data_IF_006778213153
#
_entry.id   IF_006778213153
#
_cell.length_a   1.000
_cell.length_b   1.000
_cell.length_c   1.000
_cell.angle_alpha   90.00
_cell.angle_beta   90.00
_cell.angle_gamma   90.00
#
_symmetry.space_group_name_H-M   'P 1'
#
loop_
_entity.id
_entity.type
_entity.pdbx_description
1 polymer ?
#
# COMPACT_ATOMS: atom_id res chain seq x y z
N UNK A 1 55.37 -36.41 34.69
CA UNK A 1 56.65 -35.44 33.91
C UNK A 1 55.74 -34.87 32.95
N UNK A 2 55.49 -33.63 32.73
CA UNK A 2 54.26 -33.16 31.42
C UNK A 2 55.19 -32.13 30.72
N UNK A 3 54.80 -32.29 29.24
CA UNK A 3 55.22 -30.98 28.09
C UNK A 3 54.16 -30.61 27.40
N UNK A 4 53.79 -29.36 27.38
CA UNK A 4 52.34 -28.42 27.19
C UNK A 4 54.00 -27.50 26.09
N UNK A 5 53.10 -27.47 25.00
CA UNK A 5 53.91 -26.67 23.48
C UNK A 5 53.41 -25.14 23.95
N UNK A 6 53.53 -24.14 24.09
CA UNK A 6 53.03 -22.82 23.59
C UNK A 6 53.69 -22.11 23.16
N UNK A 7 53.18 -21.85 21.85
CA UNK A 7 54.20 -21.50 20.42
C UNK A 7 53.80 -19.47 21.25
N UNK A 8 54.92 -18.42 21.32
CA UNK A 8 54.61 -17.59 21.57
C UNK A 8 55.26 -17.17 20.42
N UNK A 9 55.03 -15.83 19.39
CA UNK A 9 55.97 -15.17 18.46
C UNK A 9 56.57 -14.19 18.90
N UNK A 10 57.35 -13.28 18.90
CA UNK A 10 58.06 -12.19 19.19
C UNK A 10 58.01 -11.20 17.96
N UNK A 11 57.35 -9.68 17.89
CA UNK A 11 58.25 -8.52 16.67
C UNK A 11 59.74 -8.32 17.08
N UNK A 12 60.28 -8.30 16.37
CA UNK A 12 61.77 -7.09 16.61
C UNK A 12 61.38 -5.25 16.34
N UNK A 13 62.07 -4.67 17.08
CA UNK A 13 62.33 -3.64 17.03
C UNK A 13 63.76 -3.00 17.00
N UNK A 14 64.42 -2.12 16.56
CA UNK A 14 64.50 -0.47 15.89
C UNK A 14 65.07 -0.08 14.98
N UNK A 15 65.08 1.02 13.95
CA UNK A 15 65.81 1.95 13.64
C UNK A 15 65.24 3.20 13.27
N UNK A 16 65.59 4.48 13.24
CA UNK A 16 65.12 5.42 13.10
C UNK A 16 65.63 5.88 11.87
N UNK A 17 64.47 6.63 11.07
CA UNK A 17 64.99 8.10 10.23
C UNK A 17 63.75 9.09 10.42
N UNK A 18 63.80 10.47 10.66
CA UNK A 18 63.10 11.29 10.42
C UNK A 18 63.37 12.18 9.28
N UNK A 19 62.98 13.66 8.64
CA UNK A 19 62.48 14.77 8.92
C UNK A 19 61.39 15.63 8.03
N UNK A 20 60.50 16.30 8.43
CA UNK A 20 59.87 17.41 7.77
C UNK A 20 58.52 16.88 7.12
N UNK A 21 57.54 17.62 8.15
CA UNK A 21 56.22 18.03 7.16
C UNK A 21 56.25 19.40 7.54
N UNK A 22 55.48 19.19 5.51
CA UNK A 22 54.94 20.30 5.35
C UNK A 22 53.30 20.34 5.47
N UNK A 23 52.35 20.75 5.81
CA UNK A 23 51.28 20.94 6.09
C UNK A 23 50.80 21.62 4.33
N UNK A 24 50.46 20.87 3.62
CA UNK A 24 49.84 21.22 2.23
C UNK A 24 48.26 21.25 2.57
N UNK A 25 47.56 22.10 2.95
CA UNK A 25 46.06 22.96 2.85
C UNK A 25 45.76 23.39 1.51
N UNK A 26 45.44 22.54 0.71
CA UNK A 26 45.06 23.26 -0.79
C UNK A 26 43.80 23.78 -0.58
N UNK A 27 43.53 25.02 -0.08
CA UNK A 27 42.44 26.12 -0.27
C UNK A 27 42.95 26.54 -2.08
N UNK A 28 41.21 25.71 -2.13
CA UNK A 28 41.03 26.79 -3.84
C UNK A 28 40.07 27.36 -3.59
N UNK A 29 40.15 28.79 -3.86
CA UNK A 29 38.83 29.47 -3.93
C UNK A 29 37.72 29.62 -4.69
N UNK A 30 36.57 29.15 -4.12
CA UNK A 30 35.72 29.35 -5.13
C UNK A 30 35.41 30.77 -5.18
N UNK A 31 34.84 32.12 -6.17
CA UNK A 31 34.70 32.87 -6.51
C UNK A 31 33.27 32.98 -6.05
N UNK A 32 33.17 34.44 -5.10
CA UNK A 32 32.45 34.94 -5.12
C UNK A 32 31.24 35.58 -5.78
N UNK A 33 29.85 35.31 -6.25
CA UNK A 33 28.98 35.92 -6.26
C UNK A 33 27.80 35.66 -4.99
N UNK A 34 27.01 36.91 -4.90
CA UNK A 34 26.55 37.44 -4.29
C UNK A 34 24.64 37.64 -4.35
N UNK A 35 23.66 36.70 -3.54
CA UNK A 35 22.61 37.57 -3.68
C UNK A 35 22.02 37.13 -2.41
N UNK A 36 20.86 37.78 -1.98
CA UNK A 36 20.78 37.63 -0.57
C UNK A 36 19.28 36.13 -0.52
N UNK A 37 20.22 36.07 0.86
CA UNK A 37 18.34 34.84 1.68
C UNK A 37 17.21 35.65 2.12
N UNK A 38 16.39 35.59 1.75
CA UNK A 38 14.85 35.60 2.12
C UNK A 38 14.41 34.29 2.18
N UNK A 39 14.83 34.23 3.69
CA UNK A 39 14.31 32.61 4.40
C UNK A 39 13.01 33.25 4.86
N UNK A 40 11.65 33.07 4.70
CA UNK A 40 10.69 33.17 5.13
C UNK A 40 9.97 32.25 6.07
N UNK A 41 10.05 32.21 7.23
CA UNK A 41 9.28 31.47 8.16
C UNK A 41 8.11 31.51 8.35
N UNK A 42 7.72 29.84 8.35
CA UNK A 42 6.08 30.20 8.15
C UNK A 42 5.32 30.84 9.65
N UNK A 43 4.19 31.58 9.00
CA UNK A 43 3.53 32.29 10.29
C UNK A 43 3.79 33.89 10.66
N UNK A 44 4.23 34.74 9.65
CA UNK A 44 4.25 36.02 9.26
C UNK A 44 3.17 36.75 9.17
N UNK A 45 2.70 37.75 10.05
CA UNK A 45 1.35 38.35 9.78
C UNK A 45 0.95 39.19 9.26
N UNK A 46 -0.29 39.33 7.95
CA UNK A 46 -0.14 40.05 6.82
C UNK A 46 -0.72 41.11 7.52
N UNK A 47 -0.10 42.48 6.94
CA UNK A 47 -0.42 43.88 6.75
C UNK A 47 -1.11 44.03 5.94
N UNK A 48 -2.54 44.80 5.38
CA UNK A 48 -3.29 45.36 4.60
C UNK A 48 -2.73 46.58 4.05
N UNK A 49 -2.51 46.96 2.88
CA UNK A 49 -3.06 48.03 1.77
C UNK A 49 -2.61 47.70 0.59
N UNK A 50 -2.80 48.58 0.03
CA UNK A 50 -4.02 49.28 -1.05
C UNK A 50 -4.44 48.96 -2.32
N UNK A 51 -5.28 49.90 -3.01
CA UNK A 51 -5.63 49.51 -4.03
C UNK A 51 -4.83 50.52 -5.38
N UNK A 52 -4.37 50.08 -6.03
CA UNK A 52 -3.91 50.89 -7.22
C UNK A 52 -4.48 50.71 -8.95
N UNK A 53 -4.76 51.45 -9.80
CA UNK A 53 -5.01 51.55 -10.81
C UNK A 53 -4.49 51.28 -12.28
N UNK A 54 -5.17 50.19 -13.23
CA UNK A 54 -4.74 49.75 -14.37
C UNK A 54 -4.75 50.55 -15.46
N UNK A 55 -3.28 50.37 -15.94
CA UNK A 55 -3.45 51.11 -17.54
C UNK A 55 -3.50 50.05 -18.42
N UNK A 56 -4.06 49.97 -19.68
CA UNK A 56 -3.85 48.83 -21.09
C UNK A 56 -3.07 49.90 -21.74
N UNK A 57 -2.20 48.92 -22.59
CA UNK A 57 -1.96 49.52 -23.92
C UNK A 57 -2.11 47.79 -25.02
N UNK A 58 -2.41 47.50 -25.70
CA UNK A 58 -2.85 46.77 -26.98
C UNK A 58 -2.23 46.64 -28.16
N UNK A 59 -2.23 45.74 -28.65
CA UNK A 59 -2.04 45.54 -30.70
C UNK A 59 -0.61 44.94 -30.61
N UNK A 60 -0.54 43.24 -30.74
CA UNK A 60 -2.07 42.60 -31.64
C UNK A 60 -1.43 41.03 -32.91
N UNK A 61 -1.87 40.72 -32.52
CA UNK A 61 -1.33 39.36 -33.32
C UNK A 61 -2.30 37.99 -32.93
N UNK A 62 -3.06 37.61 -33.51
CA UNK A 62 -4.25 36.54 -33.56
C UNK A 62 -3.25 35.56 -33.20
N UNK A 63 -3.37 34.45 -32.34
CA UNK A 63 -4.53 33.05 -32.34
C UNK A 63 -5.09 32.53 -31.35
N UNK A 64 -5.85 31.75 -31.40
CA UNK A 64 -7.10 31.32 -30.64
C UNK A 64 -6.68 30.73 -28.96
N UNK A 65 -7.37 31.90 -28.62
CA UNK A 65 -7.89 31.38 -26.93
C UNK A 65 -8.17 30.00 -26.28
N UNK A 66 -7.19 29.73 -25.20
CA UNK A 66 -7.50 28.80 -24.28
C UNK A 66 -9.08 28.12 -24.20
N UNK A 67 -8.41 26.85 -24.76
CA UNK A 67 -9.13 25.99 -24.12
C UNK A 67 -8.89 25.21 -22.86
N UNK A 68 -9.54 25.25 -22.00
CA UNK A 68 -10.42 24.61 -20.75
C UNK A 68 -11.19 25.60 -19.66
N UNK A 69 -11.96 24.91 -19.31
CA UNK A 69 -11.94 24.11 -18.11
C UNK A 69 -13.17 22.72 -18.30
N UNK A 70 -12.35 22.01 -18.56
CA UNK A 70 -13.15 20.18 -18.14
C UNK A 70 -14.41 20.06 -18.23
N UNK A 71 -14.86 19.53 -19.19
CA UNK A 71 -15.95 18.11 -19.39
C UNK A 71 -15.49 17.09 -18.42
N UNK A 72 -16.55 16.58 -17.55
CA UNK A 72 -15.98 15.70 -16.68
C UNK A 72 -15.36 14.47 -17.57
N UNK A 73 -14.22 13.52 -17.07
CA UNK A 73 -13.98 12.38 -18.01
C UNK A 73 -14.94 11.41 -17.71
N UNK A 74 -16.15 11.25 -19.27
CA UNK A 74 -16.74 10.40 -19.23
C UNK A 74 -16.23 8.64 -19.22
N UNK A 75 -16.44 7.95 -18.64
CA UNK A 75 -15.71 6.63 -17.98
C UNK A 75 -17.11 5.70 -17.63
N UNK A 76 -16.56 4.92 -19.08
CA UNK A 76 -17.69 3.67 -19.14
C UNK A 76 -17.02 2.45 -18.48
N UNK A 77 -16.19 2.79 -17.81
CA UNK A 77 -15.96 1.39 -17.07
C UNK A 77 -16.69 0.54 -15.98
N UNK A 78 -17.14 -0.76 -16.07
CA UNK A 78 -17.41 -1.80 -15.37
C UNK A 78 -18.17 -2.03 -14.25
N UNK A 79 -17.58 -1.07 -13.68
CA UNK A 79 -17.47 -0.80 -11.98
C UNK A 79 -17.84 -0.28 -10.88
N UNK A 80 -17.45 -0.01 -10.00
CA UNK A 80 -17.90 1.20 -9.15
C UNK A 80 -16.51 1.76 -8.62
N UNK A 81 -16.31 3.08 -8.63
CA UNK A 81 -15.09 3.47 -8.13
C UNK A 81 -14.91 3.69 -6.67
N UNK A 82 -13.74 2.69 -5.85
CA UNK A 82 -13.29 3.55 -4.81
C UNK A 82 -12.28 3.88 -4.39
N UNK A 83 -11.49 4.42 -3.68
CA UNK A 83 -10.38 4.89 -3.88
C UNK A 83 -9.32 4.01 -3.48
N UNK A 84 -9.84 2.58 -2.82
CA UNK A 84 -9.32 1.27 -2.61
C UNK A 84 -9.89 0.05 -2.88
N UNK A 85 -9.73 -0.93 -3.74
CA UNK A 85 -10.30 -1.73 -4.00
C UNK A 85 -10.21 -3.27 -2.74
N UNK A 86 -9.20 -3.22 -2.47
CA UNK A 86 -8.78 -4.79 -1.93
C UNK A 86 -8.51 -4.23 -0.72
N UNK A 87 -8.85 -2.69 -0.15
CA UNK A 87 -8.72 -2.07 1.70
C UNK A 87 -9.79 -2.07 1.89
N UNK A 88 -10.80 -1.82 1.16
CA UNK A 88 -12.16 -1.29 1.09
C UNK A 88 -13.51 -2.26 1.41
N UNK A 89 -13.80 -2.85 2.87
CA UNK A 89 -14.98 -3.94 3.25
C UNK A 89 -15.78 -3.10 2.70
N UNK A 90 -17.35 -3.74 1.75
CA UNK A 90 -17.99 -3.11 1.00
C UNK A 90 -19.38 -3.48 2.32
N UNK A 91 -18.63 -4.56 3.10
CA UNK A 91 -19.52 -5.23 3.91
C UNK A 91 -20.08 -4.38 5.52
N UNK A 92 -18.99 -3.29 5.45
CA UNK A 92 -18.59 -2.62 6.15
C UNK A 92 -19.07 -1.43 7.01
N UNK A 93 -20.73 -0.78 6.99
CA UNK A 93 -20.76 0.67 6.69
C UNK A 93 -20.52 1.22 8.11
N UNK A 94 -19.32 2.47 7.57
CA UNK A 94 -18.83 3.59 8.89
C UNK A 94 -20.01 4.34 9.57
N UNK A 95 -19.72 4.34 10.87
CA UNK A 95 -20.89 4.94 12.28
C UNK A 95 -21.17 7.10 11.56
N UNK A 96 -19.93 6.83 10.71
CA UNK A 96 -19.93 8.79 10.49
C UNK A 96 -18.52 8.81 9.79
N UNK A 97 -18.10 10.21 9.94
CA UNK A 97 -17.03 10.63 9.22
C UNK A 97 -16.02 11.32 10.59
N UNK A 98 -14.39 11.52 10.79
CA UNK A 98 -13.83 12.20 11.54
C UNK A 98 -13.95 13.76 11.29
N UNK A 99 -14.34 14.17 9.79
CA UNK A 99 -14.50 15.50 9.53
C UNK A 99 -16.10 15.74 9.43
N UNK A 100 -16.33 17.11 9.68
CA UNK A 100 -18.23 17.43 9.83
C UNK A 100 -18.24 17.53 8.04
N UNK A 101 -18.91 16.98 7.54
CA UNK A 101 -19.17 17.08 5.80
C UNK A 101 -19.71 18.93 5.63
N UNK A 102 -19.77 19.99 6.33
CA UNK A 102 -19.75 20.96 6.44
C UNK A 102 -19.22 21.91 5.21
N UNK A 103 -17.80 21.16 4.96
CA UNK A 103 -17.36 21.49 3.90
C UNK A 103 -16.95 19.80 3.01
N UNK A 104 -17.96 19.88 2.28
CA UNK A 104 -17.16 18.92 0.95
C UNK A 104 -16.10 19.61 -0.15
N UNK A 105 -14.78 18.74 0.00
CA UNK A 105 -13.84 20.06 -0.69
C UNK A 105 -13.93 19.94 -2.43
N UNK A 106 -15.34 19.77 -2.55
CA UNK A 106 -15.80 19.50 -3.99
C UNK A 106 -15.85 18.22 -3.94
N UNK A 107 -17.04 17.63 -4.31
CA UNK A 107 -16.90 15.97 -5.02
C UNK A 107 -16.06 16.65 -6.65
N UNK A 108 -15.96 14.86 -7.10
CA UNK A 108 -14.95 15.13 -8.08
C UNK A 108 -15.79 15.39 -9.31
N UNK A 109 -15.26 16.86 -9.26
CA UNK A 109 -16.09 17.68 -10.76
C UNK A 109 -15.62 17.70 -11.89
N UNK A 110 -14.32 16.36 -12.29
CA UNK A 110 -14.20 16.22 -13.43
C UNK A 110 -14.45 14.31 -13.62
N UNK A 111 -15.23 13.72 -12.71
CA UNK A 111 -15.85 12.64 -12.88
C UNK A 111 -16.93 12.79 -13.61
N UNK A 112 -17.93 12.02 -14.12
CA UNK A 112 -18.85 12.13 -14.63
C UNK A 112 -20.21 11.32 -13.71
N UNK A 113 -19.43 10.78 -12.34
CA UNK A 113 -20.42 9.68 -11.80
C UNK A 113 -20.74 10.77 -10.37
N UNK A 114 -22.05 10.60 -9.45
CA UNK A 114 -22.19 11.03 -8.02
C UNK A 114 -21.34 10.27 -7.28
N UNK A 115 -20.27 10.99 -6.41
CA UNK A 115 -20.15 10.53 -5.09
C UNK A 115 -20.47 10.41 -3.77
N UNK A 116 -20.66 9.19 -3.18
CA UNK A 116 -21.49 8.87 -2.31
C UNK A 116 -21.06 9.11 -0.79
N UNK A 117 -19.32 9.54 -1.23
CA UNK A 117 -18.52 9.94 -0.09
C UNK A 117 -17.28 8.70 0.41
N UNK A 118 -18.11 7.41 0.16
CA UNK A 118 -16.70 6.28 0.08
C UNK A 118 -16.66 5.77 -1.74
N UNK A 119 -17.65 6.15 -2.17
CA UNK A 119 -17.78 5.31 -3.53
C UNK A 119 -18.63 6.47 -5.15
N UNK A 120 -17.63 6.18 -6.26
CA UNK A 120 -19.10 6.53 -7.52
C UNK A 120 -19.24 5.31 -7.89
N UNK A 121 -20.68 5.17 -7.65
CA UNK A 121 -21.00 3.75 -8.27
C UNK A 121 -21.29 3.98 -9.85
N UNK A 122 -20.96 3.11 -10.61
CA UNK A 122 -21.63 2.78 -12.31
C UNK A 122 -22.98 3.28 -12.28
N UNK A 123 -23.68 4.39 -13.28
CA UNK A 123 -24.73 4.32 -13.48
C UNK A 123 -25.54 3.45 -14.90
N UNK A 124 -24.86 2.30 -15.34
CA UNK A 124 -25.20 1.45 -15.96
C UNK A 124 -24.64 0.14 -15.62
N UNK A 125 -26.14 -0.56 -16.35
CA UNK A 125 -25.94 -2.07 -15.77
C UNK A 125 -25.07 -2.82 -16.88
N UNK A 126 -24.24 -3.32 -15.91
CA UNK A 126 -23.37 -3.63 -16.95
C UNK A 126 -23.35 -5.50 -16.97
N UNK A 127 -23.36 -5.49 -18.26
CA UNK A 127 -23.39 -7.11 -18.58
C UNK A 127 -22.09 -7.49 -18.85
N UNK A 128 -21.99 -8.90 -17.16
CA UNK A 128 -20.70 -9.08 -17.13
C UNK A 128 -19.92 -10.11 -17.77
N UNK A 129 -21.27 -10.53 -18.49
CA UNK A 129 -20.65 -11.70 -20.20
C UNK A 129 -19.80 -10.96 -20.98
N UNK A 130 -20.10 -9.24 -21.35
CA UNK A 130 -19.16 -8.47 -22.32
C UNK A 130 -17.89 -8.31 -21.83
N UNK A 131 -18.17 -8.10 -20.48
CA UNK A 131 -16.84 -7.72 -19.94
C UNK A 131 -15.98 -8.82 -20.00
N UNK A 132 -16.02 -10.13 -19.73
CA UNK A 132 -15.26 -11.34 -19.87
C UNK A 132 -14.89 -10.86 -20.91
N UNK A 133 -15.58 -11.94 -21.90
CA UNK A 133 -15.55 -11.84 -23.03
C UNK A 133 -14.44 -10.43 -24.07
N UNK A 134 -14.35 -9.37 -23.70
CA UNK A 134 -14.02 -8.36 -23.61
C UNK A 134 -12.41 -8.76 -23.26
N UNK A 135 -12.48 -9.31 -22.10
CA UNK A 135 -11.13 -9.58 -21.35
C UNK A 135 -10.38 -10.50 -22.08
N UNK A 136 -11.41 -11.61 -22.09
CA UNK A 136 -11.03 -12.74 -23.20
C UNK A 136 -9.92 -12.16 -24.62
N UNK A 137 -10.90 -11.11 -25.54
CA UNK A 137 -10.45 -10.58 -26.59
C UNK A 137 -9.34 -10.18 -26.44
N UNK A 138 -8.66 -9.31 -25.59
CA UNK A 138 -7.65 -8.45 -25.20
C UNK A 138 -6.53 -9.33 -24.54
N UNK A 139 -6.71 -10.56 -23.48
CA UNK A 139 -6.00 -11.28 -23.59
C UNK A 139 -5.61 -12.21 -24.11
N UNK A 140 -6.19 -12.70 -25.20
CA UNK A 140 -5.47 -13.68 -26.67
C UNK A 140 -5.53 -14.97 -26.09
N UNK A 141 -4.74 -15.70 -26.79
CA UNK A 141 -4.33 -17.10 -26.19
C UNK A 141 -3.54 -17.06 -25.37
N UNK A 142 -3.94 -18.13 -24.61
CA UNK A 142 -2.74 -18.57 -22.86
C UNK A 142 -1.33 -18.60 -23.51
N UNK A 143 -0.76 -17.66 -22.61
CA UNK A 143 1.23 -18.43 -22.52
C UNK A 143 1.11 -19.31 -22.60
N UNK A 144 2.22 -19.94 -23.10
CA UNK A 144 3.03 -20.83 -23.22
C UNK A 144 3.89 -20.31 -21.53
N UNK A 145 4.18 -21.61 -20.92
CA UNK A 145 5.29 -21.97 -19.82
C UNK A 145 6.56 -21.24 -20.19
N UNK A 146 6.55 -21.89 -21.60
CA UNK A 146 7.91 -20.98 -21.77
C UNK A 146 8.32 -19.17 -22.16
N UNK A 147 7.26 -18.65 -23.03
CA UNK A 147 6.87 -17.27 -23.05
C UNK A 147 6.59 -16.54 -21.57
N UNK A 148 5.85 -17.22 -20.30
CA UNK A 148 6.04 -16.52 -19.44
C UNK A 148 7.27 -17.19 -18.66
N UNK A 149 8.20 -18.23 -19.13
CA UNK A 149 9.44 -18.15 -18.15
C UNK A 149 10.74 -16.87 -18.54
N UNK A 150 10.26 -16.99 -20.04
CA UNK A 150 10.72 -15.68 -20.77
C UNK A 150 10.58 -14.21 -20.02
N UNK A 151 9.29 -14.13 -19.85
CA UNK A 151 9.25 -12.61 -19.30
C UNK A 151 8.86 -12.49 -17.93
N UNK A 152 8.99 -13.35 -17.38
CA UNK A 152 9.58 -13.18 -15.94
C UNK A 152 10.82 -12.86 -15.78
N UNK A 153 12.01 -14.02 -16.22
CA UNK A 153 13.31 -13.82 -16.62
C UNK A 153 13.40 -12.23 -16.61
N UNK A 154 12.59 -11.68 -18.04
CA UNK A 154 13.39 -9.82 -18.61
C UNK A 154 12.37 -9.36 -17.31
N UNK A 155 11.64 -9.28 -16.40
CA UNK A 155 10.85 -8.46 -15.51
C UNK A 155 11.06 -8.58 -14.22
N UNK A 156 11.97 -9.83 -13.64
CA UNK A 156 11.47 -9.89 -12.51
C UNK A 156 12.37 -9.56 -11.51
N UNK A 157 13.63 -8.72 -12.11
CA UNK A 157 14.91 -8.24 -11.77
C UNK A 157 14.72 -6.82 -11.22
N UNK A 158 15.21 -6.58 -9.75
CA UNK A 158 15.24 -5.45 -9.00
C UNK A 158 15.58 -3.97 -9.91
N UNK A 159 16.43 -3.95 -11.02
CA UNK A 159 17.13 -3.05 -11.29
C UNK A 159 16.05 -2.44 -12.90
N UNK A 160 14.73 -3.16 -13.19
CA UNK A 160 14.01 -2.82 -13.59
C UNK A 160 13.22 -1.48 -13.41
N UNK A 161 13.55 -0.15 -14.42
CA UNK A 161 12.77 0.93 -14.09
C UNK A 161 11.33 1.19 -14.31
N UNK A 162 10.56 -0.21 -14.68
CA UNK A 162 9.38 0.06 -14.73
C UNK A 162 8.64 -0.74 -13.40
N UNK A 163 8.89 -0.52 -11.86
CA UNK A 163 8.45 -1.40 -11.17
C UNK A 163 7.67 -0.26 -10.80
N UNK A 164 6.28 -0.30 -10.37
CA UNK A 164 4.83 -0.07 -9.21
C UNK A 164 5.22 -0.34 -7.81
N UNK A 165 5.02 0.33 -6.89
CA UNK A 165 4.90 0.12 -5.20
C UNK A 165 3.31 -0.17 -4.98
N UNK A 166 2.84 -1.08 -4.60
CA UNK A 166 1.48 -1.11 -3.88
C UNK A 166 1.86 -1.18 -2.51
N UNK A 167 1.90 0.12 -2.09
CA UNK A 167 1.61 0.70 -0.52
C UNK A 167 0.31 0.11 0.45
N UNK A 168 0.16 0.63 1.52
CA UNK A 168 -0.63 0.78 2.60
C UNK A 168 -2.21 0.79 1.58
N UNK A 169 -2.61 1.91 0.45
CA UNK A 169 -3.59 1.85 -0.09
C UNK A 169 -3.76 0.46 -0.62
N UNK A 170 -3.40 -0.62 -0.79
CA UNK A 170 -3.75 -1.55 -1.62
C UNK A 170 -4.02 -1.52 -2.93
N UNK A 171 -4.57 -1.99 -3.67
CA UNK A 171 -4.95 -1.97 -5.07
C UNK A 171 -5.99 -0.45 -5.05
N UNK A 172 -5.64 0.62 -5.36
CA UNK A 172 -6.11 2.15 -5.77
C UNK A 172 -6.38 2.04 -6.69
N UNK A 173 -7.76 3.39 -7.15
CA UNK A 173 -7.95 3.77 -8.21
C UNK A 173 -7.03 4.34 -9.32
N UNK A 174 -6.10 4.98 -8.60
CA UNK A 174 -4.78 5.74 -9.45
C UNK A 174 -4.17 4.48 -10.09
N UNK A 175 -3.66 3.26 -9.34
CA UNK A 175 -2.63 2.42 -9.93
C UNK A 175 -2.75 1.94 -10.96
N UNK A 176 -4.49 2.17 -11.05
CA UNK A 176 -4.93 1.44 -12.82
C UNK A 176 -4.35 2.25 -13.26
N UNK A 177 -4.34 3.59 -13.92
CA UNK A 177 -3.56 4.48 -14.99
C UNK A 177 -2.32 4.18 -14.95
N UNK A 178 -1.47 4.56 -13.70
CA UNK A 178 -0.32 3.88 -13.48
C UNK A 178 0.36 2.24 -14.58
N UNK A 179 -0.67 1.25 -14.08
CA UNK A 179 -0.17 0.14 -14.54
C UNK A 179 -0.94 0.38 -16.16
N UNK A 180 -1.45 0.88 -16.99
CA UNK A 180 -2.10 1.22 -18.21
C UNK A 180 -0.99 2.20 -19.10
N UNK A 181 -0.43 2.89 -18.06
CA UNK A 181 0.66 3.44 -18.45
C UNK A 181 2.02 3.02 -18.80
N UNK A 182 2.19 1.77 -18.01
CA UNK A 182 3.37 1.27 -18.21
C UNK A 182 3.42 0.11 -19.32
N UNK A 183 2.00 -0.15 -19.60
CA UNK A 183 1.95 -0.97 -20.50
C UNK A 183 2.06 -0.26 -22.14
N UNK A 184 2.03 0.93 -21.77
CA UNK A 184 2.29 1.49 -23.43
C UNK A 184 3.07 1.29 -24.04
N UNK A 185 4.46 0.60 -22.80
CA UNK A 185 6.16 0.64 -23.70
C UNK A 185 6.42 -0.60 -22.81
N UNK A 186 5.74 -1.52 -22.53
CA UNK A 186 6.21 -3.08 -21.46
C UNK A 186 5.11 -3.85 -22.37
N UNK A 187 5.46 -5.17 -21.96
CA UNK A 187 4.16 -6.08 -21.80
C UNK A 187 3.56 -6.82 -20.74
N UNK A 188 4.69 -6.72 -19.65
CA UNK A 188 4.29 -6.66 -18.02
C UNK A 188 5.18 -5.60 -17.02
N UNK A 189 3.95 -5.42 -15.73
CA UNK A 189 4.78 -4.50 -15.04
C UNK A 189 5.10 -5.38 -13.92
N UNK A 190 6.09 -4.75 -13.09
CA UNK A 190 6.60 -5.50 -11.93
C UNK A 190 5.75 -4.75 -11.08
N UNK A 191 5.12 -5.34 -10.09
CA UNK A 191 4.24 -4.65 -8.63
C UNK A 191 4.98 -5.15 -7.60
N UNK A 192 5.53 -3.92 -6.55
CA UNK A 192 6.15 -4.77 -5.50
C UNK A 192 5.02 -4.35 -4.45
N UNK A 193 4.58 -5.37 -3.58
CA UNK A 193 3.39 -5.06 -2.30
C UNK A 193 4.12 -4.57 -1.38
N UNK A 194 3.48 -3.90 -0.44
CA UNK A 194 3.99 -3.61 0.71
C UNK A 194 2.87 -2.97 1.93
N UNK A 195 3.37 -3.13 2.92
CA UNK A 195 2.27 -2.75 4.20
C UNK A 195 1.34 -3.65 4.55
N UNK A 196 0.23 -3.51 5.45
CA UNK A 196 -0.98 -4.56 5.72
C UNK A 196 -1.72 -5.62 4.39
N UNK A 197 -1.96 -4.75 3.32
CA UNK A 197 -2.02 -5.67 2.37
C UNK A 197 -1.91 -6.67 1.99
N UNK A 198 -0.33 -6.47 2.20
CA UNK A 198 0.24 -7.95 1.96
C UNK A 198 0.14 -9.54 2.98
N UNK A 199 -0.62 -9.44 4.10
CA UNK A 199 -1.79 -10.29 4.30
C UNK A 199 -2.23 -10.77 3.78
N UNK A 200 -3.31 -10.49 2.16
CA UNK A 200 -3.60 -11.01 1.55
C UNK A 200 -3.26 -10.82 0.42
N UNK A 201 -2.21 -11.11 -0.57
CA UNK A 201 -1.95 -11.50 -1.66
C UNK A 201 -2.84 -11.88 -2.75
N UNK A 202 -4.06 -12.34 -2.32
CA UNK A 202 -5.00 -13.41 -3.00
C UNK A 202 -6.17 -12.09 -3.82
N UNK A 203 -6.46 -11.39 -2.99
CA UNK A 203 -7.71 -10.22 -2.61
C UNK A 203 -6.55 -8.86 -4.03
N UNK A 204 -5.59 -9.12 -3.44
CA UNK A 204 -4.58 -8.27 -4.34
C UNK A 204 -4.39 -8.64 -5.50
N UNK A 205 -4.30 -9.82 -5.83
CA UNK A 205 -4.18 -10.40 -7.47
C UNK A 205 -5.62 -10.10 -7.68
N UNK A 206 -6.45 -10.71 -7.38
CA UNK A 206 -8.52 -10.93 -8.07
C UNK A 206 -8.43 -9.16 -8.38
N UNK A 207 -8.48 -8.08 -7.55
CA UNK A 207 -7.98 -6.96 -7.75
C UNK A 207 -7.93 -6.47 -8.97
N UNK A 208 -6.18 -6.49 -8.93
CA UNK A 208 -5.70 -6.35 -10.13
C UNK A 208 -5.72 -6.87 -11.52
N UNK A 209 -6.51 -8.18 -11.40
CA UNK A 209 -6.65 -8.86 -12.74
C UNK A 209 -8.13 -8.54 -13.02
N UNK A 210 -9.14 -8.41 -12.33
CA UNK A 210 -10.53 -7.96 -12.35
C UNK A 210 -10.52 -6.41 -12.37
N UNK A 211 -9.43 -5.55 -12.04
CA UNK A 211 -9.91 -4.01 -12.60
C UNK A 211 -8.63 -3.38 -13.59
N UNK A 212 -7.93 -4.53 -13.77
CA UNK A 212 -7.13 -3.83 -15.23
C UNK A 212 -7.32 -4.29 -16.00
N UNK A 213 -8.31 -5.68 -16.31
CA UNK A 213 -8.33 -7.04 -17.02
C UNK A 213 -7.06 -7.72 -17.43
N UNK A 214 -5.69 -7.58 -16.59
CA UNK A 214 -4.39 -8.33 -16.96
C UNK A 214 -4.68 -9.66 -16.50
N UNK A 215 -3.19 -10.36 -16.47
CA UNK A 215 -3.32 -11.62 -16.08
C UNK A 215 -2.05 -11.31 -15.36
N UNK A 216 -1.83 -11.53 -13.82
CA UNK A 216 -0.64 -12.38 -12.93
C UNK A 216 -0.18 -13.68 -13.57
N UNK A 217 1.07 -13.38 -14.39
CA UNK A 217 2.02 -14.36 -14.88
C UNK A 217 2.58 -15.01 -13.90
N UNK A 218 3.23 -14.11 -12.50
CA UNK A 218 4.28 -14.51 -11.78
C UNK A 218 3.73 -13.54 -10.05
N UNK A 219 3.95 -15.05 -9.41
CA UNK A 219 3.68 -14.88 -7.93
C UNK A 219 4.76 -14.40 -6.78
N UNK A 220 5.73 -13.86 -6.32
CA UNK A 220 6.54 -14.44 -5.30
C UNK A 220 6.69 -13.51 -3.92
N UNK A 221 6.21 -14.50 -2.81
CA UNK A 221 6.65 -13.24 -1.58
C UNK A 221 5.24 -12.25 -2.15
N UNK A 222 5.74 -11.09 -1.84
CA UNK A 222 5.37 -9.54 -2.36
C UNK A 222 5.39 -9.23 -3.71
N UNK A 223 6.34 -9.94 -4.62
CA UNK A 223 6.23 -9.50 -5.92
C UNK A 223 5.35 -10.06 -6.60
N UNK A 224 4.93 -9.38 -7.99
CA UNK A 224 3.73 -9.90 -8.57
C UNK A 224 4.35 -9.09 -10.00
N UNK A 225 3.75 -9.73 -11.37
CA UNK A 225 4.59 -9.53 -12.75
C UNK A 225 3.04 -9.65 -12.99
N UNK A 226 2.38 -8.26 -13.71
CA UNK A 226 1.18 -8.40 -14.25
C UNK A 226 1.13 -8.23 -15.93
N UNK A 227 0.90 -9.13 -16.34
CA UNK A 227 0.82 -8.96 -17.76
C UNK A 227 -0.38 -8.34 -18.86
N UNK A 228 -0.09 -7.48 -19.80
CA UNK A 228 -1.54 -6.70 -20.32
C UNK A 228 -2.44 -7.74 -21.16
N UNK A 229 -1.95 -8.69 -21.78
CA UNK A 229 -2.64 -9.54 -23.06
C UNK A 229 -2.13 -9.36 -24.62
N UNK A 230 -2.22 -10.69 -25.37
CA UNK A 230 -1.53 -10.66 -26.53
C UNK A 230 -1.99 -9.32 -27.29
N UNK A 231 -3.32 -9.17 -27.60
CA UNK A 231 -4.16 -8.22 -27.76
C UNK A 231 -4.13 -6.61 -27.52
N UNK A 232 -3.19 -6.48 -26.51
CA UNK A 232 -3.73 -5.25 -25.84
C UNK A 232 -3.28 -3.67 -26.78
N UNK A 233 -4.46 -2.91 -27.05
CA UNK A 233 -3.91 -1.68 -27.81
C UNK A 233 -3.89 -0.31 -26.60
N UNK A 234 -2.84 -0.08 -26.65
CA UNK A 234 -2.79 1.42 -25.46
C UNK A 234 -3.63 2.23 -26.27
N UNK A 235 -4.35 2.51 -27.39
CA UNK A 235 -5.02 3.56 -27.75
C UNK A 235 -6.43 3.08 -27.58
N UNK A 236 -6.77 2.34 -27.77
CA UNK A 236 -8.15 2.02 -26.81
C UNK A 236 -8.50 1.60 -25.52
N UNK A 237 -7.56 1.52 -24.81
CA UNK A 237 -7.15 1.34 -23.53
C UNK A 237 -8.35 1.76 -22.65
N UNK A 238 -9.38 1.47 -21.62
CA UNK A 238 -9.98 2.20 -20.46
C UNK A 238 -9.44 3.45 -20.22
N UNK A 239 -10.83 4.34 -20.42
CA UNK A 239 -10.40 5.58 -19.78
C UNK A 239 -10.58 5.69 -18.26
N UNK A 240 -9.67 5.50 -17.47
CA UNK A 240 -9.33 5.99 -15.92
C UNK A 240 -9.88 7.42 -14.96
N UNK A 241 -10.14 7.75 -14.56
CA UNK A 241 -10.65 8.73 -14.24
C UNK A 241 -9.90 9.20 -12.90
N UNK A 242 -8.76 9.86 -12.89
CA UNK A 242 -7.48 10.19 -11.70
C UNK A 242 -8.34 10.87 -10.44
N UNK A 243 -7.75 10.04 -9.04
CA UNK A 243 -8.67 10.77 -7.83
C UNK A 243 -7.35 11.39 -7.24
N UNK A 244 -8.07 12.51 -7.18
CA UNK A 244 -7.70 13.62 -7.23
C UNK A 244 -7.50 13.98 -5.48
N UNK A 245 -8.11 13.49 -4.77
CA UNK A 245 -8.64 13.22 -3.59
C UNK A 245 -8.99 12.08 -2.35
N UNK A 246 -8.53 11.81 -1.29
CA UNK A 246 -9.21 10.71 -0.67
C UNK A 246 -10.84 10.93 0.43
N UNK A 247 -11.01 10.09 0.45
CA UNK A 247 -12.00 9.81 1.22
C UNK A 247 -11.84 10.55 2.82
N UNK A 248 -12.90 11.13 2.86
CA UNK A 248 -13.13 11.68 4.95
C UNK A 248 -12.38 10.01 5.48
N UNK A 249 -11.29 10.25 6.76
CA UNK A 249 -11.64 8.92 7.55
C UNK A 249 -12.42 8.46 8.07
N UNK A 250 -13.03 7.58 7.66
CA UNK A 250 -14.51 6.85 8.37
C UNK A 250 -14.15 6.79 9.77
N UNK A 251 -15.70 6.95 10.67
CA UNK A 251 -15.29 6.27 11.79
C UNK A 251 -16.07 4.64 11.95
N UNK A 252 -15.05 3.53 12.29
CA UNK A 252 -15.99 2.13 12.60
C UNK A 252 -16.06 1.84 13.89
N UNK A 253 -17.41 1.05 14.49
CA UNK A 253 -16.64 0.63 15.87
C UNK A 253 -15.62 0.38 16.21
N UNK A 254 -15.67 -0.12 17.37
CA UNK A 254 -14.57 -0.29 18.54
C UNK A 254 -14.30 -1.85 17.77
N UNK A 255 -13.27 -2.12 17.47
CA UNK A 255 -12.58 -3.40 17.12
C UNK A 255 -12.45 -4.19 17.85
N UNK A 256 -12.00 -3.80 19.32
CA UNK A 256 -11.88 -4.68 20.46
C UNK A 256 -13.30 -3.99 21.32
N UNK A 257 -14.01 -4.95 21.64
CA UNK A 257 -14.99 -4.79 22.66
C UNK A 257 -14.41 -5.06 24.15
N UNK A 258 -15.31 -4.54 25.10
CA UNK A 258 -14.97 -4.54 26.53
C UNK A 258 -14.96 -5.84 26.91
N UNK A 259 -15.45 -6.75 26.64
CA UNK A 259 -16.02 -8.06 26.91
C UNK A 259 -15.99 -8.95 25.59
N UNK A 260 -15.34 -10.41 25.63
CA UNK A 260 -15.29 -10.81 23.79
C UNK A 260 -16.54 -11.56 23.89
N UNK A 261 -16.90 -11.12 22.54
CA UNK A 261 -18.45 -12.78 22.26
C UNK A 261 -18.01 -13.67 22.31
N UNK A 262 -19.09 -14.17 23.97
CA UNK A 262 -19.23 -15.86 23.67
C UNK A 262 -18.16 -15.73 25.32
N UNK A 263 -17.53 -14.90 25.46
CA UNK A 263 -16.41 -15.30 26.79
C UNK A 263 -17.71 -13.90 27.63
N UNK A 264 -17.52 -14.66 29.30
CA UNK A 264 -18.11 -13.63 30.41
C UNK A 264 -16.70 -12.59 30.34
N UNK A 265 -16.84 -11.47 31.36
CA UNK A 265 -15.81 -10.32 31.85
C UNK A 265 -14.75 -11.05 32.52
N UNK A 266 -14.83 -12.09 33.02
CA UNK A 266 -13.57 -12.48 34.26
C UNK A 266 -13.07 -13.84 33.02
N UNK A 267 -13.52 -14.02 31.95
CA UNK A 267 -12.24 -15.28 31.14
C UNK A 267 -11.97 -14.29 30.32
N UNK A 268 -12.80 -12.95 29.61
CA UNK A 268 -11.94 -12.08 28.52
C UNK A 268 -10.58 -11.45 29.58
N UNK A 269 -11.00 -11.08 30.67
CA UNK A 269 -9.91 -10.72 31.35
C UNK A 269 -8.38 -11.38 31.45
N UNK A 270 -8.99 -12.83 31.97
CA UNK A 270 -8.03 -14.03 32.16
C UNK A 270 -7.16 -14.21 30.50
N UNK A 271 -8.02 -14.19 29.17
CA UNK A 271 -7.40 -14.60 27.94
C UNK A 271 -6.55 -13.49 27.52
N UNK A 272 -6.94 -12.00 27.94
CA UNK A 272 -5.99 -10.74 28.13
C UNK A 272 -4.68 -11.43 28.79
N UNK A 273 -4.57 -11.98 30.03
CA UNK A 273 -3.81 -11.94 30.88
C UNK A 273 -2.74 -12.78 30.81
N UNK A 274 -3.00 -13.84 29.92
CA UNK A 274 -3.30 -15.19 29.27
C UNK A 274 -1.87 -15.26 28.12
N UNK A 275 -2.53 -14.12 27.29
CA UNK A 275 -2.09 -13.76 25.74
C UNK A 275 -0.96 -12.69 25.73
N UNK A 276 -0.69 -11.90 26.80
CA UNK A 276 0.32 -11.07 27.40
C UNK A 276 1.23 -11.50 28.11
N UNK A 277 1.25 -13.14 28.63
CA UNK A 277 2.26 -13.59 29.58
C UNK A 277 3.15 -14.39 28.73
N UNK A 278 2.38 -14.63 27.24
CA UNK A 278 2.30 -15.57 26.53
C UNK A 278 3.43 -15.51 25.53
N UNK A 279 4.33 -16.19 25.07
CA UNK A 279 5.55 -15.83 24.31
C UNK A 279 4.90 -15.13 22.73
N UNK A 280 5.51 -14.46 22.01
CA UNK A 280 5.24 -13.73 20.85
C UNK A 280 5.59 -14.89 19.72
N UNK A 281 4.22 -15.22 19.09
CA UNK A 281 4.24 -16.09 17.98
C UNK A 281 5.32 -15.45 16.96
N UNK A 282 5.08 -14.46 16.33
CA UNK A 282 6.28 -13.67 15.75
C UNK A 282 6.54 -12.11 15.73
N UNK A 283 7.44 -11.52 15.42
CA UNK A 283 7.79 -10.11 15.28
C UNK A 283 7.28 -9.83 13.91
N UNK A 284 6.58 -8.78 13.87
CA UNK A 284 6.32 -8.06 12.65
C UNK A 284 7.30 -6.50 12.34
N UNK A 285 8.36 -6.36 11.13
CA UNK A 285 8.77 -6.18 11.10
C UNK A 285 8.38 -5.01 10.15
N UNK A 286 9.72 -3.92 10.16
CA UNK A 286 9.24 -2.37 9.49
C UNK A 286 9.12 -2.32 8.06
N UNK A 287 9.59 -3.64 7.09
CA UNK A 287 9.54 -4.12 5.81
C UNK A 287 8.34 -4.15 5.11
N UNK A 288 7.10 -4.14 5.64
CA UNK A 288 5.62 -4.08 6.08
C UNK A 288 5.84 -5.31 4.44
N UNK A 289 6.42 -6.86 5.38
CA UNK A 289 5.87 -7.62 4.26
C UNK A 289 5.63 -9.05 5.07
N UNK A 290 4.29 -9.16 4.92
CA UNK A 290 3.37 -9.53 6.11
C UNK A 290 2.80 -11.52 5.75
N UNK A 291 3.17 -11.86 4.68
CA UNK A 291 2.02 -12.70 3.56
C UNK A 291 2.31 -14.13 4.90
N UNK A 292 3.17 -14.37 5.41
CA UNK A 292 3.00 -15.60 6.39
C UNK A 292 2.51 -15.22 7.70
N UNK A 293 1.98 -14.35 8.10
CA UNK A 293 1.20 -14.08 9.05
C UNK A 293 0.00 -14.62 9.25
N UNK A 294 -0.95 -14.49 8.56
CA UNK A 294 -2.06 -15.73 8.54
C UNK A 294 -1.93 -16.96 8.75
N UNK A 295 -1.21 -17.54 7.78
CA UNK A 295 -0.67 -19.60 7.97
C UNK A 295 -0.04 -19.57 9.02
N UNK A 296 1.05 -18.68 9.69
CA UNK A 296 1.08 -19.09 11.03
C UNK A 296 0.47 -18.66 11.82
N UNK A 297 -1.02 -17.78 11.96
CA UNK A 297 -1.49 -17.55 12.90
C UNK A 297 -2.58 -18.84 13.01
N UNK A 298 -3.04 -18.85 11.63
CA UNK A 298 -4.25 -20.55 11.55
C UNK A 298 -3.36 -21.69 11.96
N UNK A 299 -2.01 -22.04 11.83
CA UNK A 299 -0.90 -23.18 12.55
C UNK A 299 -1.03 -22.94 14.02
N UNK A 300 -0.75 -21.79 14.48
CA UNK A 300 -0.65 -21.57 15.87
C UNK A 300 -2.06 -22.04 16.99
N UNK A 301 -3.15 -21.58 16.29
CA UNK A 301 -4.50 -21.89 16.71
C UNK A 301 -4.62 -23.32 16.46
N UNK A 302 -4.31 -24.50 15.93
CA UNK A 302 -4.30 -25.76 16.12
C UNK A 302 -4.07 -26.13 17.76
N UNK A 303 -2.89 -25.25 18.35
CA UNK A 303 -2.22 -25.78 19.48
C UNK A 303 -3.11 -24.67 20.44
N UNK A 304 -2.69 -23.45 20.53
CA UNK A 304 -3.19 -22.31 21.39
C UNK A 304 -4.58 -22.03 21.25
N UNK A 305 -5.35 -21.20 22.21
CA UNK A 305 -5.86 -20.60 21.75
C UNK A 305 -6.12 -19.16 22.00
N UNK A 306 -5.02 -18.98 22.20
CA UNK A 306 -4.37 -17.12 22.35
C UNK A 306 -3.39 -16.89 22.08
N UNK A 307 -3.33 -16.20 21.34
CA UNK A 307 -1.91 -15.85 20.18
C UNK A 307 -1.53 -14.35 20.27
N UNK A 308 -0.31 -14.00 20.46
CA UNK A 308 0.43 -12.91 20.57
C UNK A 308 0.91 -12.35 19.46
N UNK A 309 0.85 -11.37 18.61
CA UNK A 309 2.15 -10.71 18.08
C UNK A 309 2.76 -9.68 17.66
N UNK A 310 4.08 -9.52 18.42
CA UNK A 310 4.78 -8.21 18.15
C UNK A 310 4.78 -7.10 17.20
N UNK A 311 4.36 -6.29 16.93
CA UNK A 311 4.20 -4.85 16.25
C UNK A 311 4.33 -3.55 16.58
N UNK A 312 6.10 -3.91 17.54
CA UNK A 312 6.77 -2.77 17.60
C UNK A 312 7.43 -1.77 16.82
N UNK A 313 7.74 -2.68 15.82
CA UNK A 313 8.01 -1.71 14.60
C UNK A 313 7.32 -1.55 13.05
N UNK A 314 5.55 -1.93 13.44
CA UNK A 314 4.65 -1.67 12.46
C UNK A 314 4.14 -0.38 12.58
N UNK A 315 3.95 -0.18 13.77
CA UNK A 315 3.57 1.63 14.26
C UNK A 315 1.99 1.42 14.03
N UNK A 316 1.07 2.30 15.16
CA UNK A 316 -0.11 1.72 15.86
C UNK A 316 -1.38 2.39 14.92
N UNK A 317 -1.39 2.23 13.91
CA UNK A 317 -2.05 2.40 12.78
C UNK A 317 -2.50 1.33 12.08
N UNK A 318 -0.98 0.71 11.22
CA UNK A 318 -0.90 -0.64 11.01
C UNK A 318 -1.19 -1.49 11.45
N UNK A 319 -1.04 -1.74 13.06
CA UNK A 319 -1.35 -2.14 13.81
C UNK A 319 -2.57 -2.90 13.90
N UNK A 320 -3.61 -2.11 13.87
CA UNK A 320 -4.72 -2.23 14.51
C UNK A 320 -5.25 -2.39 12.92
N UNK A 321 -4.94 -2.26 11.49
CA UNK A 321 -5.13 -2.93 10.24
C UNK A 321 -5.08 -4.30 10.27
N UNK A 322 -3.67 -4.90 10.58
CA UNK A 322 -3.65 -6.01 10.91
C UNK A 322 -4.74 -6.91 11.45
N UNK A 323 -4.74 -6.23 12.70
CA UNK A 323 -5.83 -7.20 13.39
C UNK A 323 -7.32 -7.43 12.89
N UNK A 324 -7.75 -5.75 12.05
CA UNK A 324 -9.25 -6.02 11.45
C UNK A 324 -8.47 -7.47 10.60
N UNK A 325 -7.84 -7.25 9.33
CA UNK A 325 -7.35 -8.36 8.06
C UNK A 325 -7.42 -9.52 8.66
N UNK A 326 -6.62 -9.87 9.69
CA UNK A 326 -6.42 -11.15 10.91
C UNK A 326 -7.64 -11.75 11.15
N UNK A 327 -8.89 -11.24 11.58
CA UNK A 327 -10.36 -11.37 11.94
C UNK A 327 -11.25 -11.77 10.86
N UNK A 328 -10.95 -11.23 9.21
CA UNK A 328 -11.46 -11.35 8.42
C UNK A 328 -10.86 -12.65 7.81
N UNK A 329 -9.67 -13.14 7.17
CA UNK A 329 -8.76 -14.03 7.16
C UNK A 329 -9.18 -15.56 7.91
N UNK A 330 -8.82 -15.21 9.25
CA UNK A 330 -8.93 -16.24 10.65
C UNK A 330 -9.75 -16.16 11.21
N UNK A 331 -10.61 -17.45 11.89
CA UNK A 331 -12.01 -17.67 12.73
C UNK A 331 -11.01 -16.75 13.86
N UNK A 332 -10.98 -16.09 14.21
CA UNK A 332 -10.79 -15.56 15.11
C UNK A 332 -11.03 -14.14 15.89
N UNK A 333 -10.54 -13.81 16.85
CA UNK A 333 -11.51 -12.33 17.83
C UNK A 333 -9.84 -11.89 18.19
N UNK A 334 -9.20 -10.31 17.83
CA UNK A 334 -8.76 -9.79 18.53
C UNK A 334 -9.42 -8.66 19.78
N UNK A 335 -8.90 -9.24 20.55
CA UNK A 335 -9.29 -9.30 22.04
C UNK A 335 -8.46 -7.61 22.84
N UNK A 336 -7.40 -7.86 22.04
CA UNK A 336 -6.27 -6.61 23.45
C UNK A 336 -5.20 -5.98 22.00
N UNK A 337 -5.48 -4.27 22.53
CA UNK A 337 -4.21 -4.30 21.85
C UNK A 337 -3.38 -3.09 22.38
N UNK A 338 -2.46 -3.77 22.99
CA UNK A 338 -1.94 -2.96 24.07
C UNK A 338 -0.03 -2.81 23.82
N UNK A 339 0.86 -1.90 23.56
CA UNK A 339 1.80 -1.74 23.59
C UNK A 339 2.75 -2.19 22.31
N UNK A 340 1.70 -1.57 21.52
CA UNK A 340 2.06 -2.43 19.99
C UNK A 340 1.87 -3.97 19.97
N UNK A 341 1.94 -4.64 20.92
CA UNK A 341 1.26 -6.06 20.73
C UNK A 341 -0.31 -6.20 20.20
N UNK A 342 -0.54 -7.53 19.59
CA UNK A 342 -2.14 -7.42 19.23
C UNK A 342 -1.92 -9.11 19.75
N UNK A 343 -3.42 -9.20 21.02
CA UNK A 343 -3.84 -10.35 21.48
C UNK A 343 -4.78 -10.62 20.52
N UNK A 344 -4.80 -11.94 19.83
CA UNK A 344 -5.53 -12.91 18.81
C UNK A 344 -6.34 -14.01 20.20
N UNK A 345 -8.09 -14.09 20.27
CA UNK A 345 -8.44 -15.52 20.21
C UNK A 345 -8.84 -16.58 19.43
N UNK A 346 -8.70 -17.08 19.38
CA UNK A 346 -9.55 -18.51 18.44
C UNK A 346 -11.21 -18.25 18.09
N UNK A 347 -11.51 -18.18 19.31
CA UNK A 347 -12.81 -18.37 19.61
C UNK A 347 -12.89 -19.53 20.22
N UNK A 348 -14.37 -19.82 21.71
CA UNK A 348 -14.63 -21.25 21.47
C UNK A 348 -14.76 -22.13 20.20
N UNK A 349 -14.23 -23.39 20.89
CA UNK A 349 -14.67 -24.51 19.71
C UNK A 349 -16.10 -24.64 19.94
N UNK A 350 -17.09 -24.56 18.40
CA UNK A 350 -18.20 -25.02 18.67
C UNK A 350 -18.25 -26.51 18.90
N UNK A 351 -18.91 -27.41 19.49
CA UNK A 351 -18.76 -28.73 19.58
C UNK A 351 -19.64 -29.82 18.36
N UNK A 352 -19.96 -29.36 17.43
CA UNK A 352 -20.87 -29.61 16.51
C UNK A 352 -20.63 -30.25 15.55
N UNK A 353 -19.60 -30.21 15.33
CA UNK A 353 -18.57 -30.98 13.94
C UNK A 353 -18.18 -33.00 14.42
N UNK A 354 -17.55 -32.63 15.70
CA UNK A 354 -17.45 -33.89 16.84
C UNK A 354 -18.16 -35.14 16.31
N UNK A 355 -19.54 -35.04 16.37
CA UNK A 355 -20.87 -35.71 16.12
C UNK A 355 -21.44 -36.29 14.96
N UNK A 356 -20.66 -35.87 13.94
CA UNK A 356 -20.94 -36.48 12.59
C UNK A 356 -19.24 -37.38 11.95
N UNK A 357 -19.14 -38.06 12.36
CA UNK A 357 -17.63 -39.20 11.36
C UNK A 357 -17.89 -39.87 12.12
#
# INVERSE_FOLDING_TARGET
>A
MAIHFRTRIRFPDRSNQKPSGYFFFISRFISKSLSESTYDPPFSPVSKLQKAKKKKKAHGGNSNSNENPTLPLKSYLPFDFFYSYSETNPLVNPIGYRESPKFSPFGPGRLDRKWTGTSAPSAVEVNINEVLEERKRILGDPLSDEEVAELVEQYRHSDCSRQINLGKGGVTHNMLDDIHNHWKRAEAVRIKCLGVPTLDMENICFHLEDKSGGKIIYRYINILLLYRGRNYDPKNRPAIPLMLWKPYAPIYPKLVKNVADGLSFDETKEMRSRGLNSPPLMKLTRNGVYVNVVDRVREAFKFEEVVRLDCTHVGSSDCKQIGVKLRDLVPCVPILFKDEQIILWRGKKDHEEDMNS
#
